data_IF_523406929733
#
_entry.id   IF_523406929733
#
_cell.length_a   1.000
_cell.length_b   1.000
_cell.length_c   1.000
_cell.angle_alpha   90.00
_cell.angle_beta   90.00
_cell.angle_gamma   90.00
#
_symmetry.space_group_name_H-M   'P 1'
#
loop_
_entity.id
_entity.type
_entity.pdbx_description
1 polymer ?
#
# COMPACT_ATOMS: atom_id res chain seq x y z
N UNK A 1 15.94 4.40 22.52
CA UNK A 1 15.38 3.60 22.05
C UNK A 1 15.33 3.91 20.66
N UNK A 2 15.64 2.84 19.32
CA UNK A 2 15.64 3.14 17.88
C UNK A 2 13.80 2.58 17.34
N UNK A 3 13.92 3.36 16.28
CA UNK A 3 12.55 3.31 15.45
C UNK A 3 12.56 3.29 13.90
N UNK A 4 12.19 2.21 13.23
CA UNK A 4 11.95 2.06 12.06
C UNK A 4 10.72 2.69 11.62
N UNK A 5 11.15 3.32 10.89
CA UNK A 5 9.68 3.49 9.47
C UNK A 5 10.09 2.78 8.26
N UNK A 6 9.32 2.40 7.46
CA UNK A 6 9.35 2.00 6.12
C UNK A 6 8.16 1.94 5.80
N UNK A 7 8.34 2.56 4.37
CA UNK A 7 7.10 2.50 3.05
C UNK A 7 7.68 2.26 1.67
N UNK A 8 6.61 0.65 1.59
CA UNK A 8 7.44 0.48 0.44
C UNK A 8 6.42 0.80 -0.85
N UNK A 9 6.79 1.41 -1.75
CA UNK A 9 6.42 1.85 -2.53
C UNK A 9 6.01 1.16 -4.03
N UNK A 10 5.30 1.11 -5.42
CA UNK A 10 5.90 0.69 -6.46
C UNK A 10 7.17 0.63 -6.94
N UNK A 11 7.96 1.92 -7.19
CA UNK A 11 9.33 1.35 -7.65
C UNK A 11 10.18 1.44 -6.56
N UNK A 12 10.28 1.93 -5.30
CA UNK A 12 11.14 1.88 -4.12
C UNK A 12 10.67 1.62 -2.87
N UNK A 13 11.39 0.83 -1.79
CA UNK A 13 10.88 0.72 -0.62
C UNK A 13 12.14 1.95 -0.19
N UNK A 14 11.29 2.45 0.51
CA UNK A 14 12.04 4.00 1.47
C UNK A 14 12.00 3.51 3.23
N UNK A 15 13.37 4.07 3.81
CA UNK A 15 13.52 3.75 5.17
C UNK A 15 14.06 4.70 6.15
N UNK A 16 13.64 4.60 7.18
CA UNK A 16 14.00 5.90 7.71
C UNK A 16 14.35 5.24 9.52
N UNK A 17 15.46 4.65 10.04
CA UNK A 17 15.50 4.82 10.88
C UNK A 17 16.02 5.89 12.16
N UNK A 18 15.45 5.98 13.05
CA UNK A 18 15.50 7.38 14.14
C UNK A 18 16.29 6.25 15.40
N UNK A 19 17.68 6.98 15.35
CA UNK A 19 18.27 6.32 16.67
C UNK A 19 17.33 6.87 18.05
N UNK A 20 18.11 6.31 19.11
CA UNK A 20 18.16 6.85 20.33
C UNK A 20 18.34 7.91 20.86
N UNK A 21 19.44 8.61 20.31
CA UNK A 21 20.04 10.03 20.08
C UNK A 21 19.60 11.51 19.54
N UNK A 22 18.16 10.67 18.86
CA UNK A 22 17.60 11.17 17.58
C UNK A 22 18.49 11.53 15.83
N UNK A 23 19.58 11.24 16.08
CA UNK A 23 20.01 10.56 14.68
C UNK A 23 19.00 10.08 13.73
N UNK A 24 19.17 10.42 12.54
CA UNK A 24 18.53 9.95 11.33
C UNK A 24 19.19 9.24 10.37
N UNK A 25 18.74 7.88 10.25
CA UNK A 25 19.54 7.30 9.02
C UNK A 25 18.34 7.16 8.18
N UNK A 26 18.86 6.68 6.57
CA UNK A 26 18.00 6.35 5.84
C UNK A 26 18.51 5.77 4.62
N UNK A 27 17.89 4.66 3.98
CA UNK A 27 18.25 3.54 3.12
C UNK A 27 16.94 3.63 2.31
N UNK A 28 17.15 3.36 0.64
CA UNK A 28 16.34 3.04 -0.21
C UNK A 28 16.33 2.10 -1.13
N UNK A 29 15.80 1.16 -1.46
CA UNK A 29 15.80 -0.34 -2.28
C UNK A 29 14.66 -0.34 -3.15
N UNK A 30 15.53 -0.84 -4.40
CA UNK A 30 14.19 -0.86 -5.70
C UNK A 30 13.18 -1.93 -4.72
N UNK A 31 11.85 -1.95 -5.06
CA UNK A 31 10.92 -2.55 -4.84
C UNK A 31 11.15 -3.85 -5.80
N UNK A 32 10.63 -4.66 -4.81
CA UNK A 32 10.97 -6.93 -5.10
C UNK A 32 9.66 -6.81 -5.34
N UNK A 33 8.67 -6.77 -6.51
CA UNK A 33 7.53 -6.97 -6.69
C UNK A 33 7.28 -8.93 -6.23
N UNK A 34 8.28 -9.05 -7.28
CA UNK A 34 7.80 -10.41 -7.12
C UNK A 34 8.05 -11.48 -5.36
N UNK A 35 8.67 -10.67 -4.30
CA UNK A 35 8.82 -11.12 -3.01
C UNK A 35 9.23 -9.62 -2.33
N UNK A 36 8.49 -8.93 -1.49
CA UNK A 36 8.45 -7.53 -1.17
C UNK A 36 9.36 -7.80 0.49
N UNK A 37 9.30 -9.25 0.92
CA UNK A 37 9.90 -8.98 1.73
C UNK A 37 12.04 -9.18 1.43
N UNK A 38 12.27 -9.45 0.02
CA UNK A 38 13.56 -9.51 -0.23
C UNK A 38 13.73 -7.77 -0.25
N UNK A 39 13.53 -6.81 -1.14
CA UNK A 39 13.62 -5.22 -0.59
C UNK A 39 13.60 -5.07 0.79
N UNK A 40 12.84 -5.30 1.28
CA UNK A 40 12.42 -4.98 2.92
C UNK A 40 13.82 -5.40 4.04
N UNK A 41 14.50 -6.63 3.55
CA UNK A 41 15.46 -6.88 4.63
C UNK A 41 16.48 -7.04 3.60
N UNK A 42 16.61 -6.31 2.58
CA UNK A 42 18.18 -5.65 1.75
C UNK A 42 17.82 -4.18 2.61
N UNK A 43 16.90 -3.50 2.51
CA UNK A 43 16.96 -2.00 2.99
C UNK A 43 17.09 -1.92 4.38
N UNK A 44 16.84 -2.86 5.34
CA UNK A 44 17.12 -3.14 6.79
C UNK A 44 18.74 -3.65 6.99
N UNK A 45 19.16 -4.28 6.05
CA UNK A 45 20.42 -4.84 6.48
C UNK A 45 21.57 -3.50 6.01
N UNK A 46 21.06 -2.70 5.08
CA UNK A 46 21.33 -1.91 4.43
C UNK A 46 21.83 -0.58 5.55
N UNK A 47 20.83 0.23 6.16
CA UNK A 47 20.66 0.39 7.95
C UNK A 47 21.58 -0.15 8.85
N UNK A 48 21.40 -1.12 9.12
CA UNK A 48 22.41 -2.23 9.90
C UNK A 48 23.93 -1.72 9.69
N UNK A 49 24.24 -1.90 8.54
CA UNK A 49 25.98 -1.85 7.71
C UNK A 49 26.08 -0.22 8.27
N UNK A 50 25.10 0.60 8.05
CA UNK A 50 25.11 2.47 7.93
C UNK A 50 25.71 2.10 9.81
N UNK A 51 24.45 2.04 10.41
CA UNK A 51 25.33 1.98 11.71
C UNK A 51 26.71 0.89 12.19
N UNK A 52 26.84 0.20 11.69
CA UNK A 52 28.33 -0.80 11.88
C UNK A 52 27.92 -1.82 12.53
N UNK A 53 26.45 -2.49 12.40
CA UNK A 53 26.12 -3.69 13.55
C UNK A 53 25.84 -4.57 12.35
N UNK A 54 25.40 -5.79 12.64
CA UNK A 54 24.70 -6.88 11.94
C UNK A 54 22.95 -6.57 12.20
N UNK A 55 22.60 -7.27 11.63
CA UNK A 55 21.34 -7.07 11.18
C UNK A 55 20.51 -7.85 12.42
N UNK A 56 20.74 -8.67 13.33
CA UNK A 56 20.42 -9.44 14.69
C UNK A 56 20.75 -8.16 15.64
N UNK A 57 21.66 -7.39 15.70
CA UNK A 57 22.13 -6.44 17.03
C UNK A 57 21.52 -5.13 16.77
N UNK A 58 21.21 -4.58 15.36
CA UNK A 58 20.57 -3.61 15.53
C UNK A 58 18.88 -3.81 15.47
N UNK A 59 18.53 -4.94 15.37
CA UNK A 59 16.98 -5.32 15.63
C UNK A 59 16.72 -5.28 16.71
N UNK A 60 17.94 -6.23 17.88
CA UNK A 60 17.81 -5.79 19.15
C UNK A 60 17.46 -4.60 19.71
N UNK A 61 18.07 -3.66 19.44
CA UNK A 61 17.80 -2.32 19.47
C UNK A 61 16.77 -1.51 19.12
N UNK A 62 16.20 -2.20 18.36
CA UNK A 62 14.54 -1.44 17.46
C UNK A 62 13.39 -1.38 18.65
N UNK A 63 12.36 -0.66 18.75
CA UNK A 63 11.87 -1.11 19.87
C UNK A 63 10.61 -1.01 18.70
N UNK A 64 10.53 -0.37 17.67
CA UNK A 64 9.46 -1.08 16.55
C UNK A 64 9.80 -0.62 15.43
N UNK A 65 9.27 -1.09 14.37
CA UNK A 65 9.11 -1.01 13.08
C UNK A 65 7.87 -0.26 12.69
N UNK A 66 7.61 0.49 11.62
CA UNK A 66 6.06 1.00 11.12
C UNK A 66 6.56 1.05 9.66
N UNK A 67 5.48 0.14 9.23
CA UNK A 67 5.37 -0.55 7.85
C UNK A 67 4.23 0.12 7.28
N UNK A 68 4.39 1.06 6.42
CA UNK A 68 3.35 2.06 5.22
C UNK A 68 3.71 0.95 3.96
N UNK A 69 2.45 1.01 3.45
CA UNK A 69 2.72 0.58 1.74
C UNK A 69 1.53 0.83 0.44
N UNK A 70 1.98 1.75 -0.64
CA UNK A 70 0.74 1.48 -1.50
C UNK A 70 0.43 0.32 -2.48
N UNK A 71 0.83 -1.14 -2.31
CA UNK A 71 1.04 -2.02 -3.01
C UNK A 71 -0.72 -2.62 -2.75
N UNK A 72 -1.49 -1.99 -1.91
CA UNK A 72 -2.71 -2.41 -2.03
C UNK A 72 -3.45 -1.81 -2.74
N UNK A 73 -3.21 -0.33 -2.71
CA UNK A 73 -3.85 0.60 -3.35
C UNK A 73 -3.67 0.18 -4.89
N UNK A 74 -2.44 -0.05 -5.31
CA UNK A 74 -2.04 -0.16 -6.37
C UNK A 74 -2.54 -1.19 -7.07
N UNK A 75 -2.41 -2.61 -6.16
CA UNK A 75 -3.54 -3.83 -6.55
C UNK A 75 -4.83 -3.56 -6.86
N UNK A 76 -5.51 -2.54 -6.22
CA UNK A 76 -7.12 -2.44 -6.80
C UNK A 76 -7.23 -1.24 -7.40
N UNK A 77 -6.88 -0.37 -8.29
CA UNK A 77 -6.70 0.63 -9.67
C UNK A 77 -6.06 -0.67 -10.32
N UNK A 78 -4.65 -1.53 -10.52
CA UNK A 78 -4.78 -2.25 -11.62
C UNK A 78 -5.20 -3.88 -11.43
N UNK A 79 -6.66 -3.56 -10.72
CA UNK A 79 -7.14 -4.92 -10.71
C UNK A 79 -6.49 -6.35 -10.93
N UNK A 80 -5.25 -6.46 -10.43
CA UNK A 80 -4.54 -7.69 -9.75
C UNK A 80 -4.75 -8.67 -8.98
N UNK A 81 -6.12 -8.71 -8.02
CA UNK A 81 -6.60 -9.31 -7.22
C UNK A 81 -7.21 -10.69 -7.83
N UNK A 82 -7.13 -11.48 -6.82
CA UNK A 82 -8.15 -12.33 -7.04
C UNK A 82 -9.80 -12.60 -7.87
N UNK A 83 -10.21 -13.52 -8.23
CA UNK A 83 -11.49 -13.80 -8.46
C UNK A 83 -12.39 -13.90 -7.48
N UNK A 84 -13.21 -12.94 -7.05
CA UNK A 84 -13.73 -12.77 -5.71
C UNK A 84 -15.22 -12.89 -6.24
N UNK A 85 -15.98 -13.44 -5.11
CA UNK A 85 -17.64 -14.04 -4.89
C UNK A 85 -18.05 -13.18 -3.53
N UNK A 86 -19.71 -12.89 -3.93
CA UNK A 86 -20.16 -12.05 -3.00
C UNK A 86 -21.68 -13.15 -2.37
N UNK A 87 -21.76 -13.05 -1.03
CA UNK A 87 -22.97 -13.63 -0.90
C UNK A 87 -23.22 -12.80 -0.20
N UNK A 88 -24.57 -12.35 -0.42
CA UNK A 88 -25.92 -11.40 -0.04
C UNK A 88 -27.29 -11.48 0.47
N UNK A 89 -27.64 -11.32 0.92
CA UNK A 89 -29.18 -10.85 1.47
C UNK A 89 -30.10 -11.32 -0.01
N UNK A 90 -30.93 -12.26 -0.22
CA UNK A 90 -31.94 -12.41 -1.31
C UNK A 90 -32.57 -11.19 -1.46
N UNK A 91 -32.61 -10.84 -2.79
CA UNK A 91 -33.01 -9.70 -3.42
C UNK A 91 -32.21 -8.60 -3.36
N UNK A 92 -31.01 -8.74 -2.43
CA UNK A 92 -30.01 -7.42 -2.55
C UNK A 92 -28.48 -8.30 -3.57
N UNK A 93 -28.31 -8.64 -4.13
CA UNK A 93 -27.40 -9.28 -5.35
C UNK A 93 -26.97 -8.02 -6.24
N UNK A 94 -27.96 -7.02 -6.25
CA UNK A 94 -27.77 -6.10 -7.33
C UNK A 94 -27.32 -4.70 -6.60
N UNK A 95 -27.25 -4.64 -5.24
CA UNK A 95 -26.82 -3.20 -4.65
C UNK A 95 -25.60 -2.39 -5.01
N UNK A 96 -24.37 -3.88 -5.20
CA UNK A 96 -22.86 -3.04 -5.58
C UNK A 96 -23.49 -2.65 -7.07
N UNK A 97 -23.74 -2.99 -7.49
CA UNK A 97 -23.96 -2.78 -9.42
C UNK A 97 -24.73 -1.40 -9.27
N UNK A 98 -26.04 -1.70 -8.55
CA UNK A 98 -26.08 0.15 -8.47
C UNK A 98 -25.84 1.45 -7.68
N UNK A 99 -24.90 1.12 -6.75
CA UNK A 99 -24.23 1.77 -6.34
C UNK A 99 -24.78 2.77 -5.47
N UNK A 100 -25.65 2.88 -4.87
CA UNK A 100 -26.46 3.81 -4.31
C UNK A 100 -27.10 5.26 -5.51
N UNK A 101 -26.94 4.39 -6.59
CA UNK A 101 -27.42 5.32 -7.51
C UNK A 101 -26.78 6.65 -8.34
N UNK A 102 -25.23 6.74 -7.22
CA UNK A 102 -24.58 7.95 -7.84
C UNK A 102 -22.94 7.27 -8.38
N UNK A 103 -22.88 6.54 -8.23
CA UNK A 103 -21.50 5.67 -8.26
C UNK A 103 -20.54 6.40 -9.41
N UNK A 104 -21.15 6.68 -10.33
CA UNK A 104 -20.26 7.44 -11.17
C UNK A 104 -19.52 8.44 -10.76
N UNK A 105 -20.18 8.91 -9.49
CA UNK A 105 -19.55 10.33 -8.91
C UNK A 105 -18.08 10.16 -7.99
N UNK A 106 -18.06 8.86 -7.58
CA UNK A 106 -17.23 8.54 -6.71
C UNK A 106 -16.01 8.49 -7.07
N UNK A 107 -15.10 9.11 -6.43
CA UNK A 107 -13.50 9.44 -6.43
C UNK A 107 -13.36 10.80 -7.77
N UNK A 108 -14.56 11.21 -8.50
CA UNK A 108 -14.62 12.20 -9.60
C UNK A 108 -14.33 13.88 -8.90
N UNK A 109 -13.64 14.63 -9.46
CA UNK A 109 -13.66 16.17 -9.68
C UNK A 109 -15.34 16.52 -9.62
N UNK A 110 -15.66 17.51 -9.02
CA UNK A 110 -16.55 18.47 -9.37
C UNK A 110 -16.84 18.84 -11.08
N UNK A 111 -15.88 18.77 -11.19
CA UNK A 111 -15.97 19.37 -12.67
C UNK A 111 -16.19 18.42 -13.72
N UNK A 112 -15.48 17.31 -13.17
CA UNK A 112 -15.97 15.90 -14.58
C UNK A 112 -17.22 15.72 -14.21
N UNK A 113 -17.63 15.62 -12.89
CA UNK A 113 -18.91 15.22 -12.49
C UNK A 113 -20.40 15.98 -13.40
N UNK A 114 -20.43 16.84 -13.61
CA UNK A 114 -21.03 18.13 -14.76
C UNK A 114 -21.51 17.71 -15.89
N UNK A 115 -20.43 16.53 -16.42
CA UNK A 115 -20.59 16.44 -17.85
C UNK A 115 -21.35 14.79 -17.89
N UNK A 116 -22.76 15.32 -17.43
CA UNK A 116 -24.06 14.29 -17.26
C UNK A 116 -23.92 13.62 -18.65
N UNK A 117 -23.94 13.91 -19.79
CA UNK A 117 -23.93 12.87 -21.24
C UNK A 117 -22.67 11.85 -21.50
N UNK A 118 -21.73 12.09 -20.16
CA UNK A 118 -20.30 11.65 -20.23
C UNK A 118 -20.52 10.43 -19.17
N UNK A 119 -21.66 10.04 -18.02
CA UNK A 119 -20.97 9.37 -17.29
C UNK A 119 -20.87 7.74 -17.52
N UNK A 120 -20.23 7.18 -16.96
CA UNK A 120 -19.77 5.92 -16.73
C UNK A 120 -19.56 5.26 -15.47
N UNK A 121 -20.08 4.32 -15.04
CA UNK A 121 -20.38 3.67 -13.40
C UNK A 121 -18.62 3.27 -13.52
N UNK A 122 -18.17 2.96 -12.59
CA UNK A 122 -16.58 1.88 -12.15
C UNK A 122 -17.17 0.94 -12.70
N UNK A 123 -16.14 0.00 -13.03
CA UNK A 123 -16.08 -0.93 -13.99
C UNK A 123 -16.32 -1.81 -12.19
N UNK A 124 -17.41 -2.92 -12.39
CA UNK A 124 -17.31 -3.90 -10.78
C UNK A 124 -16.58 -4.53 -10.55
N UNK A 125 -16.13 -4.80 -9.54
CA UNK A 125 -14.49 -5.83 -8.73
C UNK A 125 -15.25 -7.06 -8.57
N UNK A 126 -16.55 -7.48 -9.00
CA UNK A 126 -17.01 -8.85 -9.07
C UNK A 126 -18.05 -8.59 -10.07
N UNK A 127 -17.95 -9.65 -10.88
CA UNK A 127 -18.44 -10.00 -12.13
C UNK A 127 -19.88 -10.46 -11.74
N UNK A 128 -21.02 -10.30 -12.33
CA UNK A 128 -22.25 -10.84 -12.66
C UNK A 128 -22.28 -12.79 -12.76
#
# INVERSE_FOLDING_TARGET
MMRIGVDVGGTFTDFCLIGGDGRVQLAKTPTTHYDLSVGFMKGLRQLARAQGNDLGSLLGQVESIRYSTTVGTNALLERTGPKLGLITTAGFEDTIFIGRARAWADGGSVEANRDLARIVKPAPLISP
#
